data_IF_024799816968
#
_entry.id   IF_024799816968
#
_cell.length_a   1.000
_cell.length_b   1.000
_cell.length_c   1.000
_cell.angle_alpha   90.00
_cell.angle_beta   90.00
_cell.angle_gamma   90.00
#
_symmetry.space_group_name_H-M   'P 1'
#
loop_
_entity.id
_entity.type
_entity.pdbx_description
1 polymer ?
#
# COMPACT_ATOMS: atom_id res chain seq x y z
N UNK A 1 -6.06 36.48 -65.12
CA UNK A 1 -6.76 36.14 -63.90
C UNK A 1 -5.00 35.21 -63.44
N UNK A 2 -4.54 36.13 -62.04
CA UNK A 2 -3.33 35.33 -61.64
C UNK A 2 -4.08 34.80 -60.74
N UNK A 3 -3.60 33.21 -60.55
CA UNK A 3 -3.85 32.82 -58.80
C UNK A 3 -2.88 32.30 -58.33
N UNK A 4 -2.98 33.10 -57.04
CA UNK A 4 -2.10 32.97 -55.87
C UNK A 4 -2.16 30.93 -55.65
N UNK A 5 -1.20 30.80 -55.34
CA UNK A 5 -1.31 29.21 -54.81
C UNK A 5 -0.96 29.35 -53.35
N UNK A 6 -1.32 29.45 -52.61
CA UNK A 6 -1.44 29.67 -50.80
C UNK A 6 -0.54 28.22 -50.60
N UNK A 7 0.80 28.10 -50.26
CA UNK A 7 1.77 27.29 -49.94
C UNK A 7 1.02 27.15 -47.76
N UNK A 8 0.98 26.32 -47.64
CA UNK A 8 -0.09 25.97 -46.20
C UNK A 8 1.06 25.05 -45.79
N UNK A 9 1.93 26.48 -45.11
CA UNK A 9 3.31 25.64 -44.14
C UNK A 9 2.60 25.07 -43.27
N UNK A 10 2.87 23.78 -42.87
CA UNK A 10 2.44 22.58 -41.85
C UNK A 10 3.36 22.78 -40.92
N UNK A 11 3.39 23.73 -39.46
CA UNK A 11 4.27 23.67 -38.44
C UNK A 11 3.53 22.36 -38.20
N UNK A 12 4.67 21.44 -38.07
CA UNK A 12 4.73 20.19 -37.53
C UNK A 12 5.60 20.95 -36.16
N UNK A 13 4.44 20.67 -34.53
CA UNK A 13 5.15 20.91 -33.44
C UNK A 13 5.67 19.62 -33.25
N UNK A 14 6.73 19.44 -32.58
CA UNK A 14 7.64 18.44 -31.91
C UNK A 14 6.50 18.39 -30.95
N UNK A 15 6.29 17.11 -31.08
CA UNK A 15 6.02 15.98 -29.62
C UNK A 15 6.77 15.30 -28.70
N UNK A 16 6.88 16.51 -27.79
CA UNK A 16 7.33 16.17 -26.51
C UNK A 16 7.34 15.45 -26.04
N UNK A 17 7.78 13.84 -25.92
CA UNK A 17 7.43 12.55 -25.40
C UNK A 17 7.91 12.91 -24.05
N UNK A 18 7.22 13.33 -22.69
CA UNK A 18 7.21 13.53 -21.52
C UNK A 18 7.90 11.88 -21.37
N UNK A 19 9.13 10.98 -21.23
CA UNK A 19 10.09 10.05 -20.78
C UNK A 19 9.56 9.70 -19.35
N UNK A 20 8.85 9.70 -18.79
CA UNK A 20 8.98 9.20 -17.07
C UNK A 20 10.10 8.68 -16.65
N UNK A 21 10.75 8.63 -15.98
CA UNK A 21 11.62 7.31 -15.17
C UNK A 21 11.28 7.17 -13.96
N UNK A 22 11.93 6.23 -13.21
CA UNK A 22 11.60 5.59 -12.27
C UNK A 22 13.12 5.33 -11.71
N UNK A 23 13.41 5.59 -10.41
CA UNK A 23 14.91 5.25 -9.77
C UNK A 23 14.96 4.41 -8.72
N UNK A 24 15.06 3.76 -7.75
CA UNK A 24 15.09 3.20 -6.74
C UNK A 24 15.18 3.78 -5.91
N UNK A 25 14.32 4.10 -5.10
CA UNK A 25 14.47 4.94 -3.53
C UNK A 25 15.02 4.52 -2.13
N UNK A 26 14.59 2.93 -2.45
CA UNK A 26 14.24 2.23 -1.40
C UNK A 26 14.22 0.54 -1.89
N UNK A 27 14.59 -0.18 -1.10
CA UNK A 27 14.61 -1.88 -1.36
C UNK A 27 14.58 -2.22 0.34
N UNK A 28 13.09 -3.47 0.71
CA UNK A 28 13.61 -4.28 1.37
C UNK A 28 13.13 -5.82 1.25
N UNK A 29 14.41 -6.51 0.75
CA UNK A 29 14.59 -7.79 0.19
C UNK A 29 15.83 -8.37 1.05
N UNK A 30 15.56 -10.25 1.05
CA UNK A 30 16.79 -11.18 1.95
C UNK A 30 16.73 -10.81 2.87
N UNK A 31 18.41 -10.57 3.27
CA UNK A 31 18.22 -10.81 4.66
C UNK A 31 18.30 -9.72 5.80
N UNK A 32 17.82 -8.23 4.97
CA UNK A 32 17.95 -6.65 5.19
C UNK A 32 16.56 -6.54 4.99
N UNK A 33 15.24 -7.15 4.57
CA UNK A 33 14.18 -6.77 4.49
C UNK A 33 13.37 -6.29 5.77
N UNK A 34 13.89 -6.72 7.11
CA UNK A 34 13.64 -6.45 8.07
C UNK A 34 14.35 -4.85 9.22
N UNK A 35 15.28 -4.51 8.07
CA UNK A 35 15.78 -3.07 7.95
C UNK A 35 14.91 -2.21 7.96
N UNK A 36 14.75 -0.85 8.61
CA UNK A 36 14.30 0.18 8.14
C UNK A 36 12.77 0.20 8.92
N UNK A 37 12.58 -0.63 9.78
CA UNK A 37 11.02 -0.46 10.19
C UNK A 37 10.76 -0.19 11.52
N UNK A 38 9.89 0.50 12.36
CA UNK A 38 9.19 0.54 13.00
C UNK A 38 8.31 -0.50 13.74
N UNK A 39 8.16 -1.92 14.93
CA UNK A 39 7.36 -2.63 15.28
C UNK A 39 6.59 -1.72 16.15
N UNK A 40 5.20 -1.94 16.27
CA UNK A 40 4.15 -1.47 17.19
C UNK A 40 3.93 -2.84 18.00
N UNK A 41 3.80 -2.24 19.30
CA UNK A 41 3.24 -3.04 20.36
C UNK A 41 2.11 -2.14 21.07
N UNK A 42 1.66 -1.44 20.47
CA UNK A 42 0.29 -0.71 21.12
C UNK A 42 -0.83 -1.46 20.86
N UNK A 43 -1.74 -1.05 21.70
CA UNK A 43 -3.46 -1.75 21.31
C UNK A 43 -3.90 -1.57 19.36
N UNK A 44 -4.35 -2.49 19.30
CA UNK A 44 -4.85 -2.42 17.80
C UNK A 44 -5.76 -1.24 18.22
N UNK A 45 -5.98 -0.36 17.01
CA UNK A 45 -6.87 0.84 17.00
C UNK A 45 -8.49 0.27 16.34
N UNK A 46 -8.04 -0.76 15.37
CA UNK A 46 -8.93 -1.68 14.87
C UNK A 46 -10.04 -2.73 15.79
N UNK A 47 -9.57 -2.41 17.01
CA UNK A 47 -10.40 -3.60 17.71
C UNK A 47 -10.04 -5.06 17.63
N UNK A 48 -9.33 -5.24 16.81
CA UNK A 48 -8.87 -6.66 16.55
C UNK A 48 -8.13 -7.46 17.51
N UNK A 49 -7.89 -8.61 17.89
CA UNK A 49 -7.90 -9.66 18.74
C UNK A 49 -6.43 -9.99 18.59
N UNK A 50 -5.52 -9.29 18.54
CA UNK A 50 -4.18 -9.58 18.45
C UNK A 50 -3.42 -8.84 19.37
N UNK A 51 -1.96 -9.55 19.33
CA UNK A 51 -0.99 -8.75 20.76
C UNK A 51 -0.31 -8.66 19.91
N UNK A 52 -0.04 -7.32 19.54
CA UNK A 52 1.55 -6.83 18.45
C UNK A 52 2.36 -6.76 18.94
N UNK A 53 3.86 -7.09 18.72
CA UNK A 53 4.87 -7.88 19.10
C UNK A 53 5.84 -6.92 18.77
N UNK A 54 7.03 -6.62 19.91
CA UNK A 54 7.80 -5.70 19.46
C UNK A 54 9.19 -6.23 18.63
N UNK A 55 9.80 -5.90 17.42
CA UNK A 55 10.61 -6.56 16.61
C UNK A 55 11.80 -7.33 17.05
N UNK A 56 12.09 -7.41 18.50
CA UNK A 56 12.77 -8.73 19.38
C UNK A 56 12.04 -9.55 19.42
N UNK A 57 10.78 -9.72 20.25
CA UNK A 57 9.79 -10.53 20.56
C UNK A 57 9.56 -11.34 18.74
N UNK A 58 8.94 -10.46 18.03
CA UNK A 58 8.66 -11.04 17.03
C UNK A 58 9.49 -12.06 16.22
N UNK A 59 10.62 -11.68 16.33
CA UNK A 59 11.90 -12.68 16.02
C UNK A 59 12.32 -13.44 16.46
N UNK A 60 12.49 -13.55 17.88
CA UNK A 60 12.72 -14.77 18.95
C UNK A 60 11.34 -15.30 18.31
N UNK A 61 10.18 -15.48 18.47
CA UNK A 61 9.15 -16.51 18.63
C UNK A 61 9.03 -16.62 16.53
N UNK A 62 9.74 -16.33 15.75
CA UNK A 62 9.06 -16.31 14.62
C UNK A 62 8.15 -15.78 13.99
N UNK A 63 7.88 -14.59 14.15
CA UNK A 63 6.78 -14.03 13.62
C UNK A 63 7.26 -12.99 12.80
N UNK A 64 8.37 -12.74 12.66
CA UNK A 64 9.25 -11.76 11.49
C UNK A 64 9.94 -12.86 11.46
N UNK A 65 10.75 -13.42 10.46
CA UNK A 65 11.95 -13.16 10.10
C UNK A 65 12.48 -13.72 8.48
N UNK A 66 13.41 -13.62 8.32
CA UNK A 66 13.64 -14.15 6.61
C UNK A 66 13.67 -16.32 6.66
N UNK A 67 13.24 -16.29 5.41
CA UNK A 67 13.13 -17.93 5.37
C UNK A 67 14.20 -18.84 4.75
N UNK A 68 14.52 -19.49 4.15
CA UNK A 68 15.50 -20.43 3.42
C UNK A 68 15.60 -19.85 2.00
N UNK A 69 14.36 -19.38 1.63
CA UNK A 69 14.74 -18.70 0.26
C UNK A 69 14.76 -17.75 0.21
N UNK A 70 15.07 -16.69 1.16
CA UNK A 70 15.12 -15.18 0.81
C UNK A 70 14.36 -14.56 1.28
N UNK A 71 12.85 -15.04 1.35
CA UNK A 71 11.78 -14.04 1.54
C UNK A 71 11.42 -13.47 2.83
N UNK A 72 10.88 -12.77 3.68
CA UNK A 72 11.02 -12.04 4.44
C UNK A 72 8.96 -12.83 5.00
N UNK A 73 9.13 -13.21 6.03
CA UNK A 73 7.94 -14.01 6.65
C UNK A 73 7.49 -12.98 8.06
N UNK A 74 5.86 -13.02 7.51
CA UNK A 74 5.17 -11.93 8.72
C UNK A 74 4.34 -12.92 9.02
N UNK A 75 3.83 -13.40 10.05
CA UNK A 75 3.09 -14.08 10.26
C UNK A 75 2.27 -14.29 11.85
N UNK A 76 1.04 -14.44 11.96
CA UNK A 76 0.64 -14.52 12.98
C UNK A 76 0.81 -16.06 14.24
N UNK A 77 1.09 -15.55 15.06
CA UNK A 77 1.34 -17.04 16.46
C UNK A 77 0.26 -18.15 15.93
N UNK A 78 0.80 -19.40 14.96
CA UNK A 78 0.42 -20.59 15.39
C UNK A 78 0.88 -21.97 16.06
N UNK A 79 1.37 -21.55 16.77
CA UNK A 79 2.00 -22.71 18.05
C UNK A 79 1.10 -22.35 19.87
N UNK A 80 0.73 -21.12 19.83
CA UNK A 80 0.48 -21.52 21.57
C UNK A 80 -1.00 -21.60 21.64
N UNK A 81 -1.11 -22.37 22.57
CA UNK A 81 -2.61 -22.54 22.50
C UNK A 81 -3.35 -21.84 23.67
N UNK A 82 -4.33 -20.96 23.07
CA UNK A 82 -4.60 -19.81 24.15
C UNK A 82 -5.68 -20.35 25.48
N UNK A 83 -5.82 -19.96 26.61
CA UNK A 83 -6.40 -20.27 27.52
C UNK A 83 -7.88 -20.33 27.44
N UNK A 84 -9.07 -21.38 27.37
CA UNK A 84 -10.18 -20.16 26.86
C UNK A 84 -11.57 -19.67 27.88
N UNK A 85 -10.68 -19.35 29.18
CA UNK A 85 -11.26 -18.73 30.04
C UNK A 85 -10.74 -17.19 30.25
N UNK A 86 -9.81 -17.48 29.68
CA UNK A 86 -9.06 -15.87 29.17
C UNK A 86 -9.85 -15.02 28.05
N UNK A 87 -10.94 -14.03 28.76
CA UNK A 87 -11.52 -13.08 27.35
C UNK A 87 -10.51 -12.25 27.54
N UNK A 88 -9.53 -11.77 27.60
CA UNK A 88 -8.53 -11.14 27.07
C UNK A 88 -7.27 -11.30 25.75
N UNK A 89 -7.33 -12.61 25.91
CA UNK A 89 -6.20 -13.24 25.01
C UNK A 89 -6.06 -12.44 23.48
N UNK A 90 -5.16 -11.77 23.47
CA UNK A 90 -4.82 -11.64 21.73
C UNK A 90 -4.20 -12.39 21.56
N UNK A 91 -4.04 -12.37 20.25
CA UNK A 91 -3.10 -13.90 19.28
C UNK A 91 -1.64 -13.33 18.79
N UNK A 92 -0.93 -13.31 19.36
CA UNK A 92 0.58 -12.69 18.68
C UNK A 92 0.17 -12.41 17.32
N UNK A 93 0.61 -11.01 16.81
CA UNK A 93 0.89 -10.76 15.65
C UNK A 93 1.96 -9.35 15.50
N UNK A 94 2.30 -9.13 14.30
CA UNK A 94 3.16 -8.04 13.70
C UNK A 94 2.06 -7.09 13.25
N UNK A 95 2.81 -5.56 13.64
CA UNK A 95 2.43 -4.75 12.89
C UNK A 95 3.90 -3.91 12.85
N UNK A 96 3.97 -3.45 11.72
CA UNK A 96 5.44 -2.88 11.68
C UNK A 96 5.10 -1.65 10.31
N UNK A 97 6.11 -0.26 10.18
CA UNK A 97 5.62 0.81 9.93
C UNK A 97 6.88 1.06 9.30
N UNK A 98 7.35 1.11 7.82
CA UNK A 98 8.51 1.95 7.17
C UNK A 98 9.06 3.13 7.86
N UNK A 99 9.98 3.23 7.91
CA UNK A 99 11.09 4.50 8.76
C UNK A 99 10.80 5.42 7.16
N UNK A 100 11.11 5.01 6.31
CA UNK A 100 11.26 5.75 4.92
C UNK A 100 10.04 6.27 4.68
N UNK A 101 9.51 7.48 4.39
CA UNK A 101 8.71 7.99 3.45
C UNK A 101 7.95 7.01 2.13
N UNK A 102 6.90 7.16 1.85
CA UNK A 102 6.51 7.55 0.42
C UNK A 102 5.75 8.63 -0.27
N UNK A 103 6.37 9.22 -0.68
CA UNK A 103 5.96 10.73 -1.35
C UNK A 103 5.21 10.37 -2.51
N UNK A 104 4.27 11.47 -2.87
CA UNK A 104 3.47 11.17 -4.15
C UNK A 104 4.48 11.85 -4.93
N UNK A 105 4.48 11.12 -6.17
CA UNK A 105 5.69 10.72 -7.25
C UNK A 105 6.33 9.71 -7.02
N UNK A 106 5.78 8.60 -6.41
CA UNK A 106 6.18 7.51 -6.06
C UNK A 106 6.02 5.97 -6.70
N UNK A 107 6.17 5.09 -7.11
CA UNK A 107 6.16 3.77 -8.00
C UNK A 107 6.33 2.67 -6.51
N UNK A 108 5.44 1.91 -5.61
CA UNK A 108 5.88 1.15 -4.89
C UNK A 108 5.40 -0.21 -5.48
N UNK A 109 6.44 -1.43 -5.46
CA UNK A 109 5.87 -2.58 -6.07
C UNK A 109 6.11 -3.98 -4.77
N UNK A 110 5.19 -4.74 -4.59
CA UNK A 110 5.01 -5.72 -3.75
C UNK A 110 5.19 -6.94 -4.56
N UNK A 111 6.19 -7.67 -4.46
CA UNK A 111 6.41 -9.44 -5.02
C UNK A 111 5.89 -9.63 -3.84
N UNK A 112 5.00 -10.85 -3.55
CA UNK A 112 4.68 -11.89 -2.38
C UNK A 112 4.28 -13.10 -3.27
N UNK A 113 4.65 -14.29 -2.47
CA UNK A 113 4.53 -15.62 -2.97
C UNK A 113 2.87 -15.93 -2.36
N UNK A 114 2.98 -15.37 -0.65
CA UNK A 114 1.83 -15.33 0.24
C UNK A 114 1.37 -14.42 0.47
N UNK A 115 0.20 -14.73 0.84
CA UNK A 115 -0.72 -13.35 1.58
C UNK A 115 -1.38 -13.99 2.33
N UNK A 116 -1.53 -13.62 4.08
CA UNK A 116 -2.52 -14.37 4.87
C UNK A 116 -4.34 -14.65 4.38
N UNK A 117 -4.26 -15.35 4.68
CA UNK A 117 -6.05 -16.01 4.18
C UNK A 117 -6.49 -16.53 5.21
N UNK A 118 -7.36 -16.89 5.74
CA UNK A 118 -8.67 -17.50 6.51
C UNK A 118 -8.98 -19.28 5.41
N UNK A 119 -9.11 -20.19 6.18
CA UNK A 119 -9.22 -21.90 5.37
C UNK A 119 -10.62 -22.20 5.22
N UNK A 120 -11.45 -22.01 4.38
CA UNK A 120 -12.30 -23.09 4.09
C UNK A 120 -12.06 -24.42 4.21
N UNK A 121 -11.90 -25.11 5.31
CA UNK A 121 -11.35 -27.07 5.56
C UNK A 121 -12.99 -27.33 5.16
N UNK A 122 -12.73 -28.14 4.09
CA UNK A 122 -13.79 -28.99 3.74
C UNK A 122 -14.21 -30.37 4.55
N UNK A 123 -15.39 -30.43 5.05
CA UNK A 123 -15.84 -31.58 5.77
C UNK A 123 -15.09 -32.77 5.94
N UNK A 124 -15.00 -33.16 7.09
CA UNK A 124 -14.41 -33.94 7.34
C UNK A 124 -15.16 -35.45 7.01
N UNK A 125 -14.02 -36.33 6.24
CA UNK A 125 -14.60 -37.47 5.80
C UNK A 125 -14.77 -38.65 6.49
N UNK A 126 -15.19 -38.18 7.83
CA UNK A 126 -15.92 -39.28 8.68
C UNK A 126 -16.74 -39.52 8.49
N UNK A 127 -17.57 -41.21 8.55
CA UNK A 127 -18.83 -41.47 7.96
C UNK A 127 -19.89 -40.55 9.27
N UNK A 128 -20.99 -40.80 9.08
CA UNK A 128 -21.82 -39.33 9.31
C UNK A 128 -22.35 -39.67 10.86
N UNK A 129 -21.71 -40.40 11.76
CA UNK A 129 -21.86 -40.86 13.07
C UNK A 129 -21.02 -39.93 14.40
N UNK A 130 -20.60 -38.87 13.83
CA UNK A 130 -19.52 -38.14 14.68
C UNK A 130 -20.07 -36.73 14.41
N UNK A 131 -20.40 -35.73 15.36
CA UNK A 131 -20.69 -34.02 14.82
C UNK A 131 -19.42 -33.51 14.53
N UNK A 132 -18.85 -33.74 13.43
CA UNK A 132 -17.61 -32.89 12.62
C UNK A 132 -17.97 -31.47 12.37
N UNK A 133 -18.79 -30.74 12.69
CA UNK A 133 -18.74 -29.17 12.16
C UNK A 133 -17.98 -28.63 12.35
N UNK A 134 -16.57 -28.74 11.92
CA UNK A 134 -15.29 -27.85 12.08
C UNK A 134 -15.76 -26.63 11.54
N UNK A 135 -15.39 -25.61 12.82
CA UNK A 135 -15.72 -24.28 12.02
C UNK A 135 -15.18 -23.92 10.76
N UNK A 136 -15.46 -23.21 9.70
CA UNK A 136 -14.59 -22.60 8.41
C UNK A 136 -13.62 -21.77 9.05
N UNK A 137 -12.33 -22.02 8.76
CA UNK A 137 -11.57 -20.81 9.40
C UNK A 137 -11.43 -19.63 8.66
N UNK A 138 -12.01 -18.91 8.98
CA UNK A 138 -12.19 -17.27 9.50
C UNK A 138 -11.02 -16.21 10.03
N UNK A 139 -11.49 -15.06 10.01
CA UNK A 139 -10.95 -14.21 11.33
C UNK A 139 -10.02 -13.59 11.18
N UNK A 140 -9.06 -13.52 9.94
CA UNK A 140 -7.76 -13.25 9.33
C UNK A 140 -8.09 -11.79 9.09
N UNK A 141 -7.72 -11.05 9.22
CA UNK A 141 -7.85 -9.75 8.30
C UNK A 141 -6.52 -9.08 8.12
N UNK A 142 -5.56 -9.06 6.90
CA UNK A 142 -4.04 -8.90 6.81
C UNK A 142 -4.09 -7.47 5.87
N UNK A 143 -3.27 -6.80 6.48
CA UNK A 143 -3.12 -5.86 4.81
C UNK A 143 -2.03 -5.32 4.75
N UNK A 144 -1.93 -4.52 3.51
CA UNK A 144 -0.32 -3.80 2.61
C UNK A 144 -0.76 -2.87 2.56
N UNK A 145 -0.46 -1.78 2.86
CA UNK A 145 -1.09 0.08 2.85
C UNK A 145 -0.02 0.62 3.05
N UNK A 146 -0.52 1.95 2.65
CA UNK A 146 0.05 3.21 2.69
C UNK A 146 -0.77 3.93 3.99
N UNK A 147 -0.07 4.88 5.33
CA UNK A 147 -1.05 5.80 5.48
C UNK A 147 -0.20 6.85 5.98
N UNK A 148 -0.42 7.97 5.98
CA UNK A 148 0.06 9.63 6.29
C UNK A 148 0.38 9.65 7.43
N UNK A 149 1.02 10.25 8.28
CA UNK A 149 1.23 10.06 9.39
C UNK A 149 0.25 11.13 10.42
N UNK A 150 -0.36 11.67 9.54
CA UNK A 150 -1.78 12.44 10.34
C UNK A 150 -2.88 12.12 9.97
N UNK A 151 -3.69 10.89 10.10
CA UNK A 151 -4.41 10.45 9.60
C UNK A 151 -6.11 11.03 10.23
N UNK A 152 -6.88 10.79 10.01
CA UNK A 152 -6.91 10.97 7.73
C UNK A 152 -6.70 12.41 7.15
N UNK A 153 -5.83 13.26 7.66
CA UNK A 153 -5.65 14.50 6.92
C UNK A 153 -4.21 14.03 5.78
N UNK A 154 -4.02 13.31 6.30
CA UNK A 154 -2.96 13.23 5.08
C UNK A 154 -3.15 11.69 4.40
N UNK A 155 -4.23 11.47 4.13
CA UNK A 155 -4.65 9.90 3.68
C UNK A 155 -4.39 8.86 3.80
N UNK A 156 -5.08 7.15 3.53
CA UNK A 156 -4.59 6.11 3.50
C UNK A 156 -4.58 5.29 2.08
N UNK A 157 -4.05 4.69 1.59
CA UNK A 157 -4.30 4.12 0.48
C UNK A 157 -4.34 2.52 0.87
N UNK A 158 -5.11 1.57 0.81
CA UNK A 158 -5.06 0.25 0.34
C UNK A 158 -4.98 -0.57 -0.53
N UNK A 159 -3.74 -1.68 -0.79
CA UNK A 159 -3.42 -2.16 -1.49
C UNK A 159 -3.68 -3.19 -1.85
N UNK A 160 -3.63 -4.02 -0.20
CA UNK A 160 -4.03 -5.49 -0.20
C UNK A 160 -4.39 -5.79 1.12
N UNK A 161 -5.93 -5.59 0.58
CA UNK A 161 -6.45 -5.24 2.15
C UNK A 161 -7.95 -6.37 1.84
N UNK A 162 -8.15 -7.44 2.99
CA UNK A 162 -9.78 -8.04 2.65
C UNK A 162 -9.82 -8.65 3.97
N UNK A 163 -10.72 -9.45 3.88
CA UNK A 163 -11.14 -10.38 5.26
C UNK A 163 -11.68 -12.17 5.10
N UNK A 164 -11.28 -12.63 5.89
CA UNK A 164 -11.90 -13.78 6.18
C UNK A 164 -11.78 -14.42 5.40
N UNK A 165 -12.23 -15.05 4.25
CA UNK A 165 -12.46 -16.25 2.98
C UNK A 165 -12.67 -15.43 1.64
N UNK A 166 -12.15 -13.97 1.31
CA UNK A 166 -12.01 -13.65 0.06
C UNK A 166 -11.21 -13.96 -0.61
N UNK A 167 -11.53 -13.71 -2.14
CA UNK A 167 -11.15 -14.60 -3.21
C UNK A 167 -9.94 -13.68 -3.66
N UNK A 168 -10.61 -11.77 -3.61
CA UNK A 168 -10.29 -10.90 -4.58
C UNK A 168 -9.26 -10.00 -3.55
N UNK A 169 -8.50 -9.19 -3.83
CA UNK A 169 -8.06 -7.90 -2.87
C UNK A 169 -9.02 -6.66 -3.05
N UNK A 170 -9.22 -5.88 -2.99
CA UNK A 170 -10.14 -4.89 -2.85
C UNK A 170 -8.85 -3.65 -2.83
N UNK A 171 -9.15 -2.15 -3.45
CA UNK A 171 -8.15 -1.77 -3.29
C UNK A 171 -8.99 -0.06 -2.93
N UNK A 172 -8.83 0.91 -2.12
CA UNK A 172 -9.42 1.82 -1.14
C UNK A 172 -8.52 3.01 -0.93
N UNK A 173 -9.41 4.10 -0.98
CA UNK A 173 -8.64 5.22 -0.34
C UNK A 173 -9.29 5.78 0.76
N UNK A 174 -9.01 6.62 2.01
CA UNK A 174 -9.96 7.01 3.36
C UNK A 174 -8.76 8.22 3.49
N UNK A 175 -10.06 9.47 2.98
CA UNK A 175 -9.63 10.72 3.17
C UNK A 175 -10.36 11.53 3.96
N UNK A 176 -9.62 13.00 4.35
CA UNK A 176 -11.38 13.58 4.49
C UNK A 176 -12.14 14.03 3.23
N UNK A 177 -13.33 14.72 3.61
CA UNK A 177 -14.26 14.64 2.58
C UNK A 177 -13.84 15.65 1.30
N UNK A 178 -14.57 15.21 0.19
CA UNK A 178 -14.25 16.11 -1.27
C UNK A 178 -13.37 14.85 -1.92
N UNK A 179 -12.51 14.16 -1.48
CA UNK A 179 -12.03 13.37 -2.72
C UNK A 179 -12.99 11.97 -3.04
N UNK A 180 -13.34 11.61 -4.25
CA UNK A 180 -13.89 10.68 -4.90
C UNK A 180 -13.68 9.86 -6.04
N UNK A 181 -14.26 8.74 -6.03
CA UNK A 181 -13.43 7.97 -7.33
C UNK A 181 -15.09 8.31 -7.91
N UNK A 182 -14.59 8.81 -9.61
CA UNK A 182 -15.65 9.22 -10.62
C UNK A 182 -16.79 7.80 -10.64
N UNK A 183 -17.79 8.24 -10.97
CA UNK A 183 -19.50 7.24 -10.68
C UNK A 183 -19.11 6.64 -11.77
N UNK A 184 -18.68 6.81 -13.25
CA UNK A 184 -18.32 5.94 -14.21
C UNK A 184 -16.46 4.95 -13.79
N UNK A 185 -15.99 3.88 -14.58
CA UNK A 185 -14.60 3.86 -14.72
C UNK A 185 -14.04 5.28 -15.56
N UNK A 186 -12.79 4.95 -14.59
CA UNK A 186 -12.03 5.89 -14.68
C UNK A 186 -10.55 5.68 -15.72
N UNK A 187 -10.76 4.53 -16.13
CA UNK A 187 -10.42 3.72 -17.03
C UNK A 187 -9.17 2.70 -16.45
N UNK A 188 -9.91 1.61 -15.15
CA UNK A 188 -9.43 0.58 -14.43
C UNK A 188 -10.58 -0.75 -15.24
N UNK A 189 -9.71 -1.80 -14.79
CA UNK A 189 -10.23 -3.05 -14.78
C UNK A 189 -10.97 -3.60 -13.70
N UNK A 190 -10.78 -3.11 -12.77
CA UNK A 190 -11.29 -3.66 -11.73
C UNK A 190 -13.04 -3.38 -11.42
N UNK A 191 -13.84 -3.50 -10.73
CA UNK A 191 -14.73 -3.19 -9.80
C UNK A 191 -15.03 -2.34 -9.08
N UNK A 192 -15.86 -1.23 -9.71
CA UNK A 192 -15.95 0.00 -8.67
C UNK A 192 -17.31 -0.49 -7.28
N UNK A 193 -16.89 0.05 -5.93
CA UNK A 193 -18.13 -0.87 -5.36
C UNK A 193 -18.33 0.80 -4.57
N UNK A 194 -17.41 1.61 -4.02
CA UNK A 194 -18.28 2.86 -3.22
C UNK A 194 -16.85 3.86 -3.88
N UNK A 195 -17.47 4.86 -3.95
CA UNK A 195 -17.07 6.14 -4.50
C UNK A 195 -16.85 7.57 -3.81
N UNK A 196 -17.18 7.10 -2.31
CA UNK A 196 -17.24 8.14 -1.58
C UNK A 196 -15.93 7.81 -0.42
N UNK A 197 -14.45 8.38 -0.76
CA UNK A 197 -12.96 8.23 -0.18
C UNK A 197 -13.22 9.22 1.66
N UNK A 198 -14.77 9.30 1.64
CA UNK A 198 -14.67 10.21 3.27
C UNK A 198 -14.71 8.92 4.24
N UNK A 199 -13.68 9.45 5.18
CA UNK A 199 -13.09 7.97 6.17
C UNK A 199 -14.41 8.23 7.35
N UNK A 200 -15.63 9.50 7.39
CA UNK A 200 -16.43 9.79 8.03
C UNK A 200 -18.02 9.44 7.46
N UNK A 201 -18.08 8.81 6.53
CA UNK A 201 -19.00 7.85 5.63
C UNK A 201 -18.62 6.74 5.87
N UNK A 202 -20.59 6.05 5.94
CA UNK A 202 -20.02 4.32 5.59
C UNK A 202 -19.83 3.40 6.56
N UNK A 203 -19.08 4.14 7.39
CA UNK A 203 -18.34 3.78 9.04
C UNK A 203 -16.78 3.22 8.20
N UNK A 204 -16.04 4.49 7.77
CA UNK A 204 -15.29 4.19 7.22
C UNK A 204 -15.12 3.41 5.99
N UNK A 205 -15.90 2.70 5.42
CA UNK A 205 -15.79 2.29 4.17
C UNK A 205 -14.72 2.67 2.96
N UNK A 206 -14.46 4.14 3.11
CA UNK A 206 -13.48 4.84 1.73
C UNK A 206 -14.54 4.27 0.37
N UNK A 207 -13.65 4.93 -0.54
CA UNK A 207 -13.85 4.61 -1.76
C UNK A 207 -13.21 3.53 -2.19
N UNK A 208 -13.50 2.09 -2.94
CA UNK A 208 -13.21 0.88 -3.03
C UNK A 208 -13.24 0.56 -4.80
N UNK A 209 -12.51 0.03 -5.54
CA UNK A 209 -12.60 -0.69 -6.58
C UNK A 209 -12.05 -2.22 -6.19
N UNK A 210 -12.63 -3.22 -6.85
CA UNK A 210 -12.15 -4.55 -6.13
C UNK A 210 -11.68 -5.29 -7.70
N UNK A 211 -10.65 -6.20 -6.98
CA UNK A 211 -10.19 -6.58 -8.20
C UNK A 211 -10.69 -7.69 -8.63
N UNK A 212 -10.57 -7.50 -9.90
CA UNK A 212 -11.57 -8.59 -10.91
C UNK A 212 -11.40 -9.89 -10.91
N UNK A 213 -9.85 -10.41 -10.92
CA UNK A 213 -9.56 -11.66 -10.77
C UNK A 213 -9.45 -12.33 -9.13
N UNK A 214 -10.10 -13.04 -8.95
CA UNK A 214 -10.39 -13.76 -8.08
C UNK A 214 -9.21 -14.64 -7.30
N UNK A 215 -7.69 -14.98 -8.07
CA UNK A 215 -6.50 -15.01 -7.15
C UNK A 215 -5.81 -13.97 -6.73
N UNK A 216 -6.44 -12.64 -6.82
CA UNK A 216 -5.70 -11.66 -6.38
C UNK A 216 -5.44 -11.60 -4.78
N UNK A 217 -6.15 -12.57 -3.61
CA UNK A 217 -5.85 -12.80 -2.97
C UNK A 217 -6.27 -14.20 -1.88
N UNK A 218 -6.36 -14.28 -0.82
CA UNK A 218 -6.85 -15.67 -0.34
C UNK A 218 -5.84 -16.94 -1.10
N UNK A 219 -6.59 -18.25 -0.38
CA UNK A 219 -6.14 -19.50 -1.26
C UNK A 219 -5.60 -19.57 -2.84
N UNK A 220 -6.29 -18.82 -3.35
CA UNK A 220 -6.02 -18.77 -4.94
C UNK A 220 -4.59 -17.86 -5.04
N UNK A 221 -4.79 -16.88 -4.33
CA UNK A 221 -3.33 -16.04 -4.42
C UNK A 221 -2.12 -17.38 -4.25
N UNK A 222 -2.08 -17.79 -3.27
CA UNK A 222 -0.85 -18.65 -2.75
C UNK A 222 -0.90 -20.05 -3.30
N UNK A 223 -1.51 -20.29 -4.12
CA UNK A 223 -1.88 -21.83 -4.85
C UNK A 223 -1.13 -21.54 -6.22
N UNK A 224 -1.29 -20.42 -6.45
CA UNK A 224 -0.14 -19.84 -7.75
C UNK A 224 0.54 -19.22 -7.50
N UNK A 225 1.74 -19.41 -6.55
CA UNK A 225 3.02 -18.80 -6.17
C UNK A 225 2.51 -17.39 -6.22
N UNK A 226 1.16 -17.15 -5.92
CA UNK A 226 1.53 -15.70 -5.47
C UNK A 226 0.98 -14.39 -6.94
N UNK A 227 1.38 -13.19 -6.66
CA UNK A 227 1.84 -12.22 -7.89
C UNK A 227 2.80 -11.06 -6.84
N UNK A 228 1.95 -9.98 -8.17
CA UNK A 228 2.86 -8.65 -8.02
C UNK A 228 1.72 -7.40 -7.74
N UNK A 229 1.84 -6.82 -6.57
CA UNK A 229 1.35 -5.42 -6.80
C UNK A 229 2.04 -4.58 -7.01
N UNK A 230 1.07 -3.64 -7.87
CA UNK A 230 2.34 -2.20 -7.75
C UNK A 230 1.08 -0.99 -7.92
N UNK A 231 1.89 0.20 -6.93
CA UNK A 231 1.01 1.46 -6.78
C UNK A 231 1.74 2.42 -6.88
N UNK A 232 1.31 3.30 -7.86
CA UNK A 232 1.88 4.40 -8.65
C UNK A 232 1.21 5.35 -8.09
N UNK A 233 1.71 6.25 -6.76
CA UNK A 233 1.11 7.24 -5.96
C UNK A 233 1.81 8.35 -7.05
N UNK A 234 0.86 9.02 -7.72
CA UNK A 234 1.69 10.53 -8.54
C UNK A 234 0.58 11.26 -8.14
N UNK A 235 0.60 12.62 -8.65
CA UNK A 235 0.16 13.96 -8.12
C UNK A 235 -0.92 14.14 -9.34
N UNK A 236 -0.92 13.22 -10.48
CA UNK A 236 -2.17 12.95 -11.15
C UNK A 236 -3.48 11.62 -11.19
N UNK A 237 -2.88 11.33 -9.55
CA UNK A 237 -3.90 10.27 -9.37
C UNK A 237 -2.96 9.21 -9.04
N UNK A 238 -3.79 8.27 -7.88
CA UNK A 238 -3.24 6.92 -7.79
C UNK A 238 -3.59 6.03 -8.22
N UNK A 239 -3.20 4.85 -9.06
CA UNK A 239 -3.04 4.05 -9.80
C UNK A 239 -2.52 2.39 -8.97
N UNK A 240 -3.43 1.09 -9.22
CA UNK A 240 -3.04 0.16 -8.71
C UNK A 240 -2.80 -0.96 -9.35
N UNK A 241 -1.55 -2.26 -9.79
CA UNK A 241 -2.20 -3.14 -10.80
C UNK A 241 -1.85 -4.42 -9.94
N UNK A 242 -2.61 -5.21 -10.33
CA UNK A 242 -2.40 -6.47 -9.77
C UNK A 242 -1.91 -7.55 -10.97
N UNK A 243 -1.04 -8.12 -10.91
CA UNK A 243 0.16 -9.60 -11.84
C UNK A 243 -0.44 -10.40 -10.72
N UNK A 244 -0.50 -11.83 -11.55
CA UNK A 244 -0.88 -13.05 -11.17
C UNK A 244 1.00 -13.42 -11.33
N UNK A 245 0.94 -14.25 -10.72
CA UNK A 245 2.55 -14.74 -10.77
C UNK A 245 3.01 -14.58 -11.95
N UNK A 246 2.45 -15.44 -13.31
CA UNK A 246 2.71 -15.85 -14.32
C UNK A 246 3.22 -14.97 -15.16
N UNK A 247 2.09 -13.45 -14.64
CA UNK A 247 1.86 -12.41 -15.44
C UNK A 247 2.78 -11.10 -14.95
N UNK A 248 3.49 -11.41 -14.51
CA UNK A 248 4.43 -10.01 -13.49
C UNK A 248 5.51 -10.13 -15.00
N UNK A 249 4.97 -8.63 -14.98
CA UNK A 249 5.98 -7.76 -16.30
C UNK A 249 7.32 -7.83 -15.83
N UNK A 250 7.89 -8.06 -16.99
CA UNK A 250 9.73 -8.06 -16.89
C UNK A 250 10.74 -7.26 -16.52
N UNK A 251 9.87 -5.62 -16.26
CA UNK A 251 10.52 -4.98 -16.02
C UNK A 251 10.30 -4.92 -14.38
N UNK A 252 8.99 -5.26 -13.96
CA UNK A 252 8.77 -5.15 -12.66
C UNK A 252 9.78 -5.43 -11.25
N UNK A 253 10.58 -6.42 -11.76
CA UNK A 253 11.86 -6.58 -10.70
C UNK A 253 12.66 -5.56 -10.95
N UNK A 254 13.28 -5.37 -12.27
CA UNK A 254 14.25 -4.58 -12.64
C UNK A 254 14.69 -3.31 -11.75
N UNK A 255 15.83 -3.12 -12.29
CA UNK A 255 16.21 -1.41 -11.79
C UNK A 255 15.51 0.24 -12.07
N UNK A 256 14.50 -0.57 -13.01
CA UNK A 256 14.12 0.56 -14.16
C UNK A 256 12.83 0.54 -14.52
N UNK A 257 11.69 0.30 -13.51
CA UNK A 257 9.98 -0.38 -13.92
C UNK A 257 9.75 0.93 -15.02
N UNK A 258 8.68 0.50 -15.90
CA UNK A 258 7.79 1.66 -16.39
C UNK A 258 6.40 0.83 -16.56
N UNK A 259 5.97 1.93 -15.70
CA UNK A 259 3.96 1.15 -15.76
C UNK A 259 3.18 1.59 -17.14
N UNK A 260 3.88 2.60 -17.99
CA UNK A 260 3.50 2.92 -19.35
C UNK A 260 2.72 1.45 -20.03
N UNK A 261 3.68 0.29 -19.98
CA UNK A 261 3.84 -0.46 -20.44
C UNK A 261 3.10 -1.45 -19.95
N UNK A 262 2.33 -1.41 -19.26
CA UNK A 262 1.89 -2.31 -17.99
C UNK A 262 0.02 -2.87 -18.46
N UNK A 263 -0.37 -1.48 -19.51
CA UNK A 263 -1.71 -1.79 -19.71
C UNK A 263 -2.83 -0.96 -18.57
N UNK A 264 -3.89 -1.48 -18.53
CA UNK A 264 -5.06 -0.38 -17.42
C UNK A 264 -4.64 -1.29 -15.94
N UNK A 265 -4.41 -0.27 -15.16
CA UNK A 265 -4.51 -0.95 -14.04
C UNK A 265 -5.80 -1.40 -13.03
N UNK A 266 -5.65 -1.83 -12.12
CA UNK A 266 -6.73 -2.61 -11.61
C UNK A 266 -7.65 -1.38 -10.69
N UNK A 267 -7.35 -0.43 -10.32
CA UNK A 267 -8.02 0.54 -10.13
C UNK A 267 -7.15 1.72 -10.44
N UNK A 268 -7.74 3.02 -10.35
CA UNK A 268 -7.06 4.05 -10.77
C UNK A 268 -8.38 5.75 -10.01
N UNK A 269 -8.06 6.16 -9.35
CA UNK A 269 -7.98 7.48 -8.61
C UNK A 269 -7.36 8.62 -9.33
N UNK A 270 -8.05 9.37 -10.38
CA UNK A 270 -8.47 10.52 -11.04
C UNK A 270 -8.02 11.70 -10.06
N UNK A 271 -7.04 12.35 -9.79
CA UNK A 271 -6.62 13.78 -9.11
C UNK A 271 -7.93 14.74 -9.54
N UNK A 272 -8.34 14.58 -10.26
CA UNK A 272 -9.83 15.80 -11.49
C UNK A 272 -11.01 15.26 -10.23
N UNK A 273 -10.91 14.35 -9.74
CA UNK A 273 -11.82 13.49 -8.69
C UNK A 273 -11.66 13.57 -7.06
N UNK A 274 -10.27 13.27 -6.98
CA UNK A 274 -9.43 13.01 -5.92
C UNK A 274 -7.71 13.78 -5.91
N UNK A 275 -8.00 15.11 -5.40
CA UNK A 275 -6.76 15.71 -5.62
C UNK A 275 -5.67 14.99 -4.77
N UNK A 276 -4.81 14.10 -5.12
CA UNK A 276 -3.82 13.77 -4.30
C UNK A 276 -2.94 15.08 -3.43
N UNK A 277 -2.89 16.09 -4.37
CA UNK A 277 -2.01 17.51 -3.11
C UNK A 277 -2.53 17.64 -1.95
N UNK A 278 -3.80 17.54 -1.97
CA UNK A 278 -4.73 18.35 -0.99
C UNK A 278 -5.12 17.16 -0.02
N UNK A 279 -5.52 16.03 -0.66
CA UNK A 279 -5.89 14.87 0.37
C UNK A 279 -4.85 13.88 0.93
N UNK A 280 -3.52 14.02 0.11
CA UNK A 280 -2.37 12.96 0.57
C UNK A 280 -0.75 13.74 0.71
N UNK A 281 -0.93 13.28 1.91
CA UNK A 281 0.91 13.47 2.46
C UNK A 281 2.03 12.62 2.03
N UNK A 282 3.03 12.83 2.52
CA UNK A 282 3.65 11.80 2.48
C UNK A 282 3.37 10.49 3.66
N UNK A 283 3.26 9.30 2.81
CA UNK A 283 3.15 8.32 3.56
C UNK A 283 3.77 7.05 4.50
N UNK A 284 3.79 6.49 4.86
CA UNK A 284 4.75 5.40 5.41
C UNK A 284 4.14 3.94 5.10
N UNK A 285 4.68 3.00 4.62
CA UNK A 285 4.38 1.91 4.81
C UNK A 285 3.93 1.00 5.75
N UNK A 286 2.59 0.40 5.60
CA UNK A 286 2.55 -0.50 6.65
C UNK A 286 2.20 -1.74 6.33
N UNK A 287 2.32 -2.98 7.48
CA UNK A 287 1.97 -4.37 6.96
C UNK A 287 2.06 -5.04 8.61
N UNK A 288 0.79 -5.13 8.30
CA UNK A 288 -0.28 -5.83 9.81
C UNK A 288 -0.64 -7.07 9.58
N UNK A 289 -1.40 -7.54 10.17
CA UNK A 289 -2.21 -9.01 10.17
C UNK A 289 -2.98 -8.83 11.34
N UNK A 290 -4.18 -8.35 11.53
CA UNK A 290 -5.14 -8.49 12.43
C UNK A 290 -6.11 -9.57 12.74
N UNK A 291 -6.57 -9.57 13.79
CA UNK A 291 -7.91 -10.87 13.77
C UNK A 291 -9.29 -10.33 14.40
N UNK A 292 -10.28 -10.66 14.13
CA UNK A 292 -11.78 -9.87 14.29
C UNK A 292 -11.43 -8.62 13.84
N UNK A 293 -11.83 -7.86 14.82
CA UNK A 293 -11.86 -6.66 15.18
C UNK A 293 -13.12 -5.98 14.45
N UNK A 294 -12.92 -4.31 14.04
CA UNK A 294 -14.21 -3.52 13.74
C UNK A 294 -14.67 -4.09 12.07
N UNK A 295 -13.56 -5.56 11.16
CA UNK A 295 -14.41 -5.51 10.17
C UNK A 295 -14.54 -7.03 10.23
N UNK A 296 -13.25 -7.87 10.14
CA UNK A 296 -13.42 -9.10 9.93
C UNK A 296 -14.48 -9.92 10.63
N UNK A 297 -14.06 -9.55 12.38
CA UNK A 297 -14.92 -9.99 13.32
C UNK A 297 -16.36 -9.74 13.45
N UNK A 298 -17.19 -8.64 12.36
CA UNK A 298 -18.26 -8.14 12.26
C UNK A 298 -19.25 -9.19 11.75
N UNK A 299 -20.35 -9.38 12.46
CA UNK A 299 -21.13 -10.57 12.61
C UNK A 299 -21.89 -10.99 11.14
N UNK A 300 -22.23 -9.51 10.65
CA UNK A 300 -22.55 -9.63 8.93
C UNK A 300 -21.54 -9.74 7.97
N UNK A 301 -20.54 -9.10 7.94
CA UNK A 301 -19.25 -9.62 6.96
C UNK A 301 -18.97 -11.02 7.39
N UNK A 302 -19.49 -11.48 8.37
CA UNK A 302 -18.17 -12.63 9.00
C UNK A 302 -19.15 -13.42 8.49
N UNK A 303 -20.47 -13.73 8.68
CA UNK A 303 -21.53 -14.73 8.08
C UNK A 303 -21.57 -14.34 6.50
N UNK A 304 -21.79 -13.28 5.99
CA UNK A 304 -21.96 -13.19 4.20
C UNK A 304 -20.42 -13.85 3.84
N UNK A 305 -19.62 -13.37 4.52
CA UNK A 305 -18.26 -14.46 3.87
C UNK A 305 -18.60 -15.86 3.79
N UNK A 306 -19.36 -16.55 3.93
CA UNK A 306 -19.31 -17.98 4.21
C UNK A 306 -18.78 -18.60 6.01
N UNK A 307 -18.49 -17.65 6.78
CA UNK A 307 -17.99 -18.08 7.92
C UNK A 307 -19.33 -18.30 9.14
N UNK A 308 -18.65 -19.51 10.06
CA UNK A 308 -20.07 -19.78 10.72
C UNK A 308 -19.48 -19.71 12.54
N UNK A 309 -20.05 -19.37 13.03
CA UNK A 309 -20.06 -19.50 14.72
C UNK A 309 -19.36 -17.68 15.10
N UNK A 310 -18.89 -17.69 16.40
CA UNK A 310 -18.10 -16.26 16.37
C UNK A 310 -16.82 -16.35 16.17
N UNK A 311 -16.23 -15.12 15.44
CA UNK A 311 -15.26 -15.22 14.73
C UNK A 311 -14.22 -15.21 15.89
N UNK A 312 -14.26 -14.61 17.22
CA UNK A 312 -13.22 -15.22 18.36
C UNK A 312 -13.19 -16.54 18.92
N UNK A 313 -13.97 -17.83 18.45
CA UNK A 313 -14.21 -18.65 19.01
C UNK A 313 -12.74 -19.29 18.39
N UNK A 314 -11.92 -18.90 17.23
CA UNK A 314 -11.30 -19.25 16.32
C UNK A 314 -9.85 -19.14 17.29
N UNK A 315 -9.64 -18.24 18.04
CA UNK A 315 -9.05 -18.00 18.64
C UNK A 315 -7.53 -18.31 19.68
N UNK A 316 -8.33 -19.09 19.86
CA UNK A 316 -7.77 -20.49 21.42
C UNK A 316 -6.87 -21.31 20.66
N UNK A 317 -7.63 -21.64 19.23
CA UNK A 317 -6.41 -22.88 18.56
C UNK A 317 -5.52 -22.41 17.30
N UNK A 318 -3.93 -22.38 17.96
CA UNK A 318 -3.46 -21.96 16.75
C UNK A 318 -3.42 -22.52 15.61
N UNK A 319 -3.60 -23.83 15.03
CA UNK A 319 -3.52 -24.30 13.80
C UNK A 319 -4.37 -23.36 12.48
N UNK A 320 -5.79 -22.72 13.48
CA UNK A 320 -6.21 -22.14 12.72
C UNK A 320 -5.59 -20.71 12.01
N UNK A 321 -4.03 -20.35 11.97
CA UNK A 321 -3.64 -19.33 11.70
C UNK A 321 -2.49 -20.34 10.80
N UNK A 322 -2.09 -21.37 10.96
CA UNK A 322 -1.51 -22.04 9.56
C UNK A 322 -1.03 -20.99 8.14
N UNK A 323 -2.31 -20.34 7.82
CA UNK A 323 -2.22 -19.94 6.79
C UNK A 323 -1.75 -18.24 6.73
N UNK A 324 -2.32 -18.13 7.99
CA UNK A 324 -1.96 -16.57 8.46
C UNK A 324 -0.55 -15.66 8.36
N UNK A 325 0.11 -15.84 7.11
CA UNK A 325 1.58 -15.34 6.90
C UNK A 325 0.92 -14.51 5.17
N UNK A 326 2.00 -13.44 5.48
CA UNK A 326 3.14 -13.15 4.24
C UNK A 326 4.11 -13.80 4.39
N UNK A 327 4.47 -14.04 3.03
CA UNK A 327 5.69 -14.34 2.38
C UNK A 327 6.34 -13.33 1.26
N UNK A 328 7.03 -12.56 1.50
CA UNK A 328 7.28 -11.67 0.26
C UNK A 328 8.69 -11.55 -0.04
N UNK A 329 9.23 -11.59 -1.52
CA UNK A 329 10.46 -11.79 -1.96
C UNK A 329 10.90 -10.54 -1.85
N UNK A 330 10.17 -9.25 -2.30
CA UNK A 330 10.54 -7.73 -1.96
C UNK A 330 9.34 -7.01 -2.17
N UNK A 331 9.78 -5.51 -1.45
CA UNK A 331 9.16 -4.55 -1.83
C UNK A 331 9.98 -3.23 -1.51
N UNK A 332 9.50 -2.75 -3.15
CA UNK A 332 10.45 -1.49 -3.77
C UNK A 332 9.51 -0.51 -3.92
N UNK A 333 10.69 1.05 -3.31
CA UNK A 333 9.99 2.06 -3.91
C UNK A 333 11.10 2.69 -5.06
N UNK A 334 10.23 3.87 -5.69
CA UNK A 334 10.98 4.11 -6.75
C UNK A 334 10.67 5.70 -6.53
N UNK A 335 11.68 6.42 -7.23
CA UNK A 335 10.79 8.15 -7.01
C UNK A 335 10.89 8.44 -8.98
N UNK A 336 9.55 9.13 -9.07
CA UNK A 336 10.01 9.41 -10.47
C UNK A 336 10.62 10.29 -10.51
N UNK A 337 11.25 10.12 -11.68
CA UNK A 337 12.51 11.78 -12.42
C UNK A 337 11.72 12.38 -13.80
N UNK A 338 11.46 13.20 -13.53
CA UNK A 338 10.29 14.07 -14.69
C UNK A 338 12.02 14.61 -15.60
N UNK A 339 12.29 13.88 -16.00
CA UNK A 339 13.60 14.72 -17.58
C UNK A 339 12.44 15.64 -18.61
N UNK A 340 12.93 16.86 -18.41
CA UNK A 340 12.58 17.50 -19.30
C UNK A 340 13.38 17.39 -20.62
N UNK A 341 13.33 16.47 -21.39
CA UNK A 341 14.36 16.10 -22.02
C UNK A 341 13.71 16.58 -23.61
N UNK A 342 14.75 17.75 -24.21
CA UNK A 342 14.22 18.73 -25.55
C UNK A 342 15.15 17.37 -26.17
N UNK A 343 14.21 16.68 -26.85
CA UNK A 343 14.84 16.19 -28.32
C UNK A 343 14.88 17.22 -29.29
N UNK A 344 16.13 17.96 -29.16
CA UNK A 344 16.26 18.78 -30.57
C UNK A 344 16.93 17.37 -31.41
N UNK A 345 16.00 17.39 -32.51
CA UNK A 345 16.32 16.35 -33.79
C UNK A 345 17.79 16.49 -34.42
N UNK A 346 18.64 16.53 -34.76
CA UNK A 346 20.17 16.83 -35.43
C UNK A 346 19.76 17.24 -36.63
N UNK A 347 19.69 18.88 -37.34
CA UNK A 347 19.67 19.56 -38.20
C UNK A 347 21.04 19.02 -38.84
N UNK A 348 20.64 18.49 -40.26
CA UNK A 348 21.79 18.60 -41.10
C UNK A 348 22.73 19.33 -40.99
N UNK A 349 24.05 19.56 -41.10
CA UNK A 349 24.63 20.67 -41.08
C UNK A 349 24.99 21.20 -42.62
N UNK A 350 24.53 21.90 -43.14
CA UNK A 350 25.17 22.88 -44.26
C UNK A 350 26.74 23.83 -44.16
N UNK A 351 27.35 23.55 -44.90
CA UNK A 351 28.72 23.61 -44.86
C UNK A 351 28.85 25.03 -45.33
N UNK A 352 29.43 26.34 -44.32
CA UNK A 352 29.40 27.80 -44.58
C UNK A 352 30.77 28.45 -44.26
N UNK A 353 31.79 29.17 -44.89
CA UNK A 353 33.20 28.95 -45.24
C UNK A 353 33.59 30.75 -44.53
N UNK A 354 33.95 31.06 -43.19
CA UNK A 354 35.04 32.37 -42.97
C UNK A 354 34.27 33.54 -42.52
N UNK A 355 34.17 34.05 -41.77
CA UNK A 355 35.27 35.50 -41.95
C UNK A 355 35.48 35.74 -40.43
N UNK A 356 36.65 36.43 -40.06
CA UNK A 356 36.93 37.10 -38.72
C UNK A 356 36.98 38.26 -38.13
N UNK A 357 36.35 38.75 -36.84
CA UNK A 357 37.12 39.50 -35.94
C UNK A 357 36.77 41.34 -36.53
N UNK A 358 37.27 41.69 -35.90
CA UNK A 358 37.52 42.26 -33.83
C UNK A 358 36.68 43.02 -32.83
N UNK A 359 37.44 42.21 -31.79
CA UNK A 359 37.44 43.04 -30.45
C UNK A 359 36.75 44.15 -30.07
N UNK A 360 36.19 43.85 -28.72
CA UNK A 360 36.87 45.16 -27.95
C UNK A 360 36.60 44.60 -26.06
N UNK A 361 37.67 44.73 -25.69
CA UNK A 361 37.74 44.86 -24.04
C UNK A 361 36.97 45.31 -23.28
N UNK A 362 36.91 44.60 -21.79
CA UNK A 362 37.21 45.23 -20.75
C UNK A 362 37.23 44.39 -19.22
N UNK A 363 38.61 44.14 -18.68
CA UNK A 363 39.23 44.07 -17.39
C UNK A 363 37.86 43.87 -16.26
N UNK A 364 38.08 43.21 -15.48
CA UNK A 364 38.64 42.39 -13.94
C UNK A 364 37.75 43.57 -13.00
N UNK A 365 37.34 43.11 -12.03
CA UNK A 365 37.53 43.21 -10.59
C UNK A 365 37.34 42.10 -9.74
N UNK A 366 38.31 41.56 -9.17
CA UNK A 366 38.54 40.27 -7.76
C UNK A 366 38.27 41.38 -6.20
N UNK A 367 37.66 40.74 -5.18
CA UNK A 367 37.77 40.58 -4.30
C UNK A 367 36.96 39.55 -3.38
N UNK A 368 36.91 38.44 -2.78
CA UNK A 368 37.54 38.13 -1.85
C UNK A 368 37.02 38.14 -0.13
N UNK A 369 36.08 36.98 -0.01
CA UNK A 369 35.52 36.80 1.62
C UNK A 369 35.70 37.42 2.86
N UNK A 370 35.34 36.62 3.83
CA UNK A 370 34.84 35.58 4.99
C UNK A 370 33.87 35.89 5.53
N UNK A 371 32.88 34.43 6.06
CA UNK A 371 32.52 34.50 7.59
C UNK A 371 31.39 34.57 8.43
N UNK A 372 31.04 33.99 8.72
CA UNK A 372 30.12 33.25 10.14
C UNK A 372 28.72 32.53 10.43
N UNK A 373 29.50 31.20 10.83
CA UNK A 373 28.31 30.73 11.62
C UNK A 373 28.05 31.30 13.27
N UNK A 374 26.73 31.16 13.74
CA UNK A 374 26.40 30.83 14.76
C UNK A 374 24.74 30.49 14.86
N UNK A 375 24.63 29.30 15.75
CA UNK A 375 23.97 28.94 16.51
C UNK A 375 22.52 29.59 16.49
N UNK A 376 21.58 28.40 16.72
CA UNK A 376 21.85 28.21 17.98
C UNK A 376 20.16 28.46 18.78
N UNK A 377 19.02 27.48 18.75
CA UNK A 377 17.80 27.82 19.88
C UNK A 377 17.51 27.13 19.80
N UNK A 378 16.72 26.88 21.17
CA UNK A 378 15.84 25.77 21.62
C UNK A 378 14.86 25.29 21.93
N UNK A 379 14.37 23.91 21.61
CA UNK A 379 12.90 23.83 22.07
C UNK A 379 12.68 23.57 23.13
N UNK A 380 11.69 24.30 23.86
CA UNK A 380 10.94 24.31 24.78
C UNK A 380 9.58 23.24 25.51
N UNK A 381 9.63 23.19 25.66
CA UNK A 381 8.46 21.57 26.63
C UNK A 381 7.30 22.29 26.70
N UNK A 382 5.70 21.54 26.30
CA UNK A 382 4.59 22.06 26.89
C UNK A 382 4.21 20.56 26.82
N UNK A 383 4.36 19.99 28.19
CA UNK A 383 3.48 18.91 28.56
C UNK A 383 2.51 19.60 29.53
N UNK A 384 0.76 19.64 29.48
CA UNK A 384 0.33 19.16 30.86
C UNK A 384 -1.29 19.25 30.32
N UNK A 385 -1.80 18.34 30.53
CA UNK A 385 -3.18 18.55 31.39
C UNK A 385 -4.59 17.75 30.43
N UNK A 386 -4.76 16.31 30.55
CA UNK A 386 -5.81 16.25 30.86
C UNK A 386 -6.60 15.05 31.57
N UNK A 387 -6.75 14.58 32.72
CA UNK A 387 -7.28 13.49 33.82
C UNK A 387 -8.28 14.20 34.10
N UNK A 388 -9.53 13.89 34.05
CA UNK A 388 -10.61 13.58 34.95
C UNK A 388 -12.31 13.11 34.57
N UNK A 389 -12.20 12.09 34.67
CA UNK A 389 -13.88 11.88 34.42
C UNK A 389 -14.10 10.57 34.90
N UNK A 390 -14.91 10.77 36.18
CA UNK A 390 -15.44 9.95 37.10
C UNK A 390 -16.56 8.84 36.53
N UNK A 391 -16.57 7.54 36.75
CA UNK A 391 -17.58 6.63 36.53
C UNK A 391 -19.05 7.49 36.81
N UNK A 392 -20.29 6.90 35.72
CA UNK A 392 -21.51 7.08 36.06
C UNK A 392 -22.23 6.10 34.80
N UNK A 393 -22.74 4.98 35.84
CA UNK A 393 -23.67 4.26 34.45
C UNK A 393 -25.00 4.59 34.77
N UNK A 394 -26.36 4.16 33.93
CA UNK A 394 -27.07 4.68 33.85
C UNK A 394 -28.31 2.79 34.04
N UNK A 395 -29.65 3.01 34.40
CA UNK A 395 -29.86 1.20 34.34
C UNK A 395 -30.74 0.58 33.46
N UNK A 396 -30.96 -0.83 33.68
CA UNK A 396 -32.31 -1.92 32.89
C UNK A 396 -33.10 -0.85 33.35
N UNK A 397 -33.82 -1.27 31.95
CA UNK A 397 -35.70 -1.05 32.24
C UNK A 397 -36.12 -2.19 30.98
N UNK A 398 -36.46 -3.40 31.87
CA UNK A 398 -37.47 -4.23 31.51
C UNK A 398 -37.57 -5.16 29.89
#
# INVERSE_FOLDING_TARGET
>A
MHSFVLSVLSLSLPLVVQCTTYTLATSYEGSTFFNGWSFSTAPDKNYGYVSFQSQAVATSQKLAYTNDAGNAIIKIDNTTVGNVNDTTFGRASVFMTSNAAVNPGSLVLFDAVHIPYGVSHPHCSAPASDSCTMPVQCSVWPAFFLMGNDWPNNGEIDIVENVNLATSAQYSLHTLNGCTHPSSSSGESGTLVSTDCYNATNGNQGCIVRESQANSFGSGFSSVGGGGFATLFSESGISTWFFPRASIPSDFTSSSPNPSNWGLPSAYYPSSACNVTQFFGPQSIIIDIDICGAWAGVASVYNSGGCTGNCVDLLKNPTNYDTAYFEIKSLKVFTENTSNGSVTAPIPSQSGTTTASPSSTNKSSAMSTPWKMIGGLAWGSLFSHWLHRTSTLPPEVS
#
